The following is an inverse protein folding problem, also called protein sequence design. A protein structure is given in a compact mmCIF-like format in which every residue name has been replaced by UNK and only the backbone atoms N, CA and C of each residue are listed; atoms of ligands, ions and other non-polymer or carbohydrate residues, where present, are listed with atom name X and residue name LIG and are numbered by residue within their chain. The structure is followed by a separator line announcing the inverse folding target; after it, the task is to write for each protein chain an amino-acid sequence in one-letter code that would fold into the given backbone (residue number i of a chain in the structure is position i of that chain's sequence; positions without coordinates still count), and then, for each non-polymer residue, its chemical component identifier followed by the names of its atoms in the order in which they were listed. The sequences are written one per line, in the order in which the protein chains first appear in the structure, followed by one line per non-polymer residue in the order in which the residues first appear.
data_IF_369495951125
#
_entry.id   IF_369495951125
#
_cell.length_a   1.000
_cell.length_b   1.000
_cell.length_c   1.000
_cell.angle_alpha   90.00
_cell.angle_beta   90.00
_cell.angle_gamma   90.00
#
_symmetry.space_group_name_H-M   'P 1'
#
loop_
_entity.id
_entity.type
_entity.pdbx_description
1 polymer ?
#
# COMPACT_ATOMS: atom_id res chain seq x y z
N UNK A 1 33.74 -29.68 -7.01
CA UNK A 1 33.92 -28.51 -6.51
C UNK A 1 32.59 -27.97 -7.24
N UNK A 2 31.29 -27.53 -6.43
CA UNK A 2 30.45 -26.71 -6.89
C UNK A 2 30.35 -25.38 -7.29
N UNK A 3 30.12 -25.27 -8.36
CA UNK A 3 30.47 -23.38 -8.50
C UNK A 3 29.07 -23.28 -8.10
N UNK A 4 28.92 -22.37 -6.90
CA UNK A 4 27.95 -21.92 -6.47
C UNK A 4 27.73 -20.02 -7.49
N UNK A 5 26.64 -20.17 -7.83
CA UNK A 5 26.05 -19.43 -8.77
C UNK A 5 25.72 -18.24 -7.68
N UNK A 6 25.62 -17.06 -7.99
CA UNK A 6 25.09 -15.67 -7.51
C UNK A 6 23.82 -15.68 -7.55
N UNK A 7 23.36 -15.76 -6.02
CA UNK A 7 21.30 -15.86 -6.14
C UNK A 7 21.04 -14.29 -6.44
N UNK A 8 20.16 -14.39 -6.71
CA UNK A 8 19.11 -12.65 -6.69
C UNK A 8 18.90 -12.56 -5.34
N UNK A 9 19.03 -12.96 -4.07
CA UNK A 9 18.64 -12.83 -2.68
C UNK A 9 20.03 -11.80 -2.44
N UNK A 10 21.54 -12.37 -2.75
CA UNK A 10 22.18 -11.51 -2.17
C UNK A 10 22.76 -10.59 -2.96
N UNK A 11 22.07 -10.84 -4.85
CA UNK A 11 22.31 -8.99 -5.17
C UNK A 11 21.16 -8.27 -4.53
N UNK A 12 19.88 -8.42 -3.96
CA UNK A 12 18.66 -8.29 -3.30
C UNK A 12 19.42 -7.84 -1.98
N UNK A 13 19.93 -8.52 -0.92
CA UNK A 13 20.66 -7.99 0.13
C UNK A 13 21.71 -6.71 0.24
N UNK A 14 22.77 -7.10 -0.83
CA UNK A 14 23.64 -6.00 -1.54
C UNK A 14 22.64 -4.60 -2.12
N UNK A 15 21.86 -4.58 -3.26
CA UNK A 15 20.98 -3.27 -2.83
C UNK A 15 20.26 -2.84 -1.90
N UNK A 16 19.85 -3.63 -0.91
CA UNK A 16 19.66 -2.73 0.31
C UNK A 16 20.43 -2.26 1.03
N UNK A 17 21.41 -2.88 1.32
CA UNK A 17 22.50 -2.26 2.05
C UNK A 17 23.16 -1.11 1.26
N UNK A 18 23.21 -0.87 -0.11
CA UNK A 18 23.52 0.19 -0.11
C UNK A 18 22.51 1.23 -0.61
N UNK A 19 21.19 1.22 -0.75
CA UNK A 19 19.91 1.90 -0.30
C UNK A 19 20.17 2.39 0.97
N UNK A 20 20.01 1.80 2.16
CA UNK A 20 20.14 2.23 3.44
C UNK A 20 20.97 3.03 3.78
N UNK A 21 22.26 3.18 3.11
CA UNK A 21 23.70 4.16 2.94
C UNK A 21 23.16 5.27 2.08
N UNK A 22 21.94 5.24 1.51
CA UNK A 22 21.82 6.30 0.74
C UNK A 22 22.62 6.20 -0.51
N UNK A 23 23.34 5.29 -0.90
CA UNK A 23 24.00 5.26 -1.97
C UNK A 23 23.06 4.52 -3.36
N UNK A 24 23.04 5.05 -4.51
CA UNK A 24 22.73 4.53 -5.60
C UNK A 24 22.99 3.03 -6.38
N UNK A 25 22.32 2.35 -6.32
CA UNK A 25 22.75 0.43 -6.12
C UNK A 25 22.97 0.30 -7.71
N UNK A 26 24.29 0.98 -8.45
CA UNK A 26 24.08 0.75 -9.50
C UNK A 26 24.88 -0.55 -9.72
N UNK A 27 25.06 -1.21 -10.67
CA UNK A 27 25.55 -2.75 -11.05
C UNK A 27 26.81 -2.56 -10.65
N UNK A 28 27.98 -1.65 -10.76
CA UNK A 28 29.06 -1.94 -10.46
C UNK A 28 28.80 -1.85 -8.72
N UNK A 29 29.07 -1.01 -8.31
CA UNK A 29 28.50 -0.75 -6.63
C UNK A 29 27.73 -2.15 -6.00
N UNK A 30 26.85 -2.58 -7.00
CA UNK A 30 26.38 -3.85 -6.42
C UNK A 30 27.10 -5.34 -6.41
N UNK A 31 28.29 -5.11 -7.36
CA UNK A 31 29.22 -6.15 -7.67
C UNK A 31 30.16 -5.90 -6.60
N UNK A 32 30.86 -4.78 -6.27
CA UNK A 32 31.85 -4.72 -5.00
C UNK A 32 31.20 -4.64 -4.19
N UNK A 33 29.90 -4.71 -3.59
CA UNK A 33 29.08 -5.27 -2.52
C UNK A 33 29.23 -6.46 -2.46
N UNK A 34 29.07 -7.48 -3.50
CA UNK A 34 29.29 -9.02 -3.50
C UNK A 34 30.74 -9.60 -3.77
N UNK A 35 31.80 -8.58 -3.23
CA UNK A 35 32.94 -8.90 -3.50
C UNK A 35 33.94 -8.94 -4.77
N UNK A 36 33.26 -8.35 -5.35
CA UNK A 36 33.63 -8.79 -7.26
C UNK A 36 33.36 -9.89 -7.96
N UNK A 37 32.12 -9.97 -7.30
CA UNK A 37 31.52 -11.60 -8.06
C UNK A 37 30.40 -11.07 -8.34
N UNK A 38 29.88 -12.10 -9.17
CA UNK A 38 29.02 -12.12 -10.61
C UNK A 38 29.09 -11.17 -11.92
N UNK A 39 28.68 -11.44 -12.77
CA UNK A 39 28.52 -11.14 -14.37
C UNK A 39 28.28 -9.87 -13.89
N UNK A 40 28.40 -8.50 -14.87
CA UNK A 40 27.64 -7.49 -14.66
C UNK A 40 26.12 -7.46 -15.74
N UNK A 41 25.83 -8.77 -16.63
CA UNK A 41 24.84 -9.19 -16.87
C UNK A 41 24.18 -9.97 -16.09
N UNK A 42 24.55 -10.44 -15.69
CA UNK A 42 23.44 -11.28 -14.30
C UNK A 42 23.11 -10.15 -13.32
N UNK A 43 24.06 -9.22 -12.42
CA UNK A 43 23.37 -8.29 -11.79
C UNK A 43 22.67 -7.63 -12.16
N UNK A 44 22.81 -6.86 -13.30
CA UNK A 44 21.77 -6.23 -14.52
C UNK A 44 20.48 -6.56 -14.59
N UNK A 45 20.35 -7.95 -14.61
CA UNK A 45 18.74 -8.52 -14.57
C UNK A 45 18.18 -8.81 -13.40
N UNK A 46 18.86 -9.18 -12.50
CA UNK A 46 18.26 -9.34 -11.51
C UNK A 46 17.96 -8.03 -10.43
N UNK A 47 18.62 -7.15 -11.06
CA UNK A 47 18.28 -5.50 -10.48
C UNK A 47 17.37 -5.15 -11.43
N UNK A 48 16.69 -5.20 -12.69
CA UNK A 48 15.89 -5.24 -13.41
C UNK A 48 14.43 -6.01 -12.88
N UNK A 49 14.58 -7.38 -12.46
CA UNK A 49 13.65 -8.04 -11.81
C UNK A 49 13.57 -7.52 -10.50
N UNK A 50 14.41 -7.27 -9.26
CA UNK A 50 13.91 -6.46 -7.98
C UNK A 50 13.19 -5.50 -8.32
N UNK A 51 13.52 -4.57 -9.13
CA UNK A 51 12.70 -3.29 -9.96
C UNK A 51 11.54 -3.53 -9.99
N UNK A 52 11.14 -4.28 -11.19
CA UNK A 52 9.70 -4.67 -11.52
C UNK A 52 9.07 -5.38 -10.17
N UNK A 53 9.70 -5.84 -9.64
CA UNK A 53 8.35 -6.83 -8.42
C UNK A 53 8.72 -5.62 -7.12
N UNK A 54 9.16 -4.70 -6.97
CA UNK A 54 9.26 -3.28 -5.84
C UNK A 54 7.62 -2.45 -6.41
N UNK A 55 7.80 -2.20 -8.01
CA UNK A 55 7.14 -1.80 -8.67
C UNK A 55 5.46 -2.35 -8.65
N UNK A 56 5.50 -3.47 -8.76
CA UNK A 56 4.22 -4.58 -8.41
C UNK A 56 3.72 -4.26 -7.33
N UNK A 57 4.55 -4.78 -6.41
CA UNK A 57 4.70 -4.41 -5.11
C UNK A 57 3.55 -3.20 -4.39
N UNK A 58 4.17 -2.20 -5.11
CA UNK A 58 3.51 -0.62 -4.57
C UNK A 58 2.00 -0.73 -5.30
N UNK A 59 2.50 -0.65 -6.61
CA UNK A 59 0.86 -0.89 -7.38
C UNK A 59 -0.52 -1.70 -6.67
N UNK A 60 0.21 -2.85 -6.28
CA UNK A 60 -0.71 -3.36 -5.12
C UNK A 60 -1.30 -2.77 -4.33
N UNK A 61 -0.36 -2.32 -3.50
CA UNK A 61 -0.68 -1.59 -2.28
C UNK A 61 -1.50 -1.05 -2.16
N UNK A 62 -1.15 0.32 -3.36
CA UNK A 62 -2.04 1.36 -3.62
C UNK A 62 -3.81 0.97 -4.28
N UNK A 63 -3.81 -0.41 -5.03
CA UNK A 63 -5.15 -0.71 -5.37
C UNK A 63 -5.37 -1.42 -3.76
N UNK A 64 -5.16 -1.74 -3.18
CA UNK A 64 -5.93 -2.25 -1.96
C UNK A 64 -6.66 -1.00 -1.17
N UNK A 65 -5.53 -0.03 -1.20
CA UNK A 65 -5.79 1.64 0.04
C UNK A 65 -7.12 1.92 -0.67
N UNK A 66 -7.13 1.98 -2.32
CA UNK A 66 -8.01 2.29 -3.24
C UNK A 66 -9.38 1.63 -2.58
N UNK A 67 -9.46 0.57 -2.69
CA UNK A 67 -10.57 -0.48 -2.51
C UNK A 67 -10.72 -0.37 -1.73
N UNK A 68 -10.26 -0.10 -0.09
CA UNK A 68 -10.43 0.31 1.52
C UNK A 68 -11.42 1.67 1.28
N UNK A 69 -10.93 2.37 0.63
CA UNK A 69 -11.04 3.84 1.13
C UNK A 69 -12.70 4.08 0.18
N UNK A 70 -12.92 2.83 -0.89
CA UNK A 70 -14.14 3.29 -1.55
C UNK A 70 -15.46 2.50 -0.86
N UNK A 71 -15.09 1.36 0.01
CA UNK A 71 -16.04 0.60 1.03
C UNK A 71 -15.89 1.69 2.18
N UNK A 72 -15.50 2.21 2.92
CA UNK A 72 -15.54 2.74 4.06
C UNK A 72 -16.03 3.94 3.41
N UNK A 73 -16.18 4.63 2.83
CA UNK A 73 -16.80 5.81 1.73
C UNK A 73 -18.40 5.23 1.91
N UNK A 74 -18.67 4.44 1.35
CA UNK A 74 -20.14 3.77 0.94
C UNK A 74 -20.51 3.38 2.57
N UNK A 75 -19.92 2.58 3.37
CA UNK A 75 -20.46 2.41 4.67
C UNK A 75 -20.79 3.91 5.45
N UNK A 76 -19.82 5.10 5.55
CA UNK A 76 -20.41 6.24 6.07
C UNK A 76 -21.13 6.63 5.71
N UNK A 77 -21.62 6.87 4.13
CA UNK A 77 -22.58 7.31 3.68
C UNK A 77 -23.97 6.52 4.24
N UNK A 78 -23.69 5.43 4.07
CA UNK A 78 -24.94 4.37 4.42
C UNK A 78 -25.34 4.65 5.77
N UNK A 79 -24.63 5.06 7.25
CA UNK A 79 -24.57 5.15 8.29
C UNK A 79 -25.32 6.51 8.30
N UNK A 80 -24.39 7.63 7.62
CA UNK A 80 -25.27 8.93 7.76
C UNK A 80 -26.63 8.84 7.12
N UNK A 81 -27.29 8.42 6.27
CA UNK A 81 -28.76 8.21 5.58
C UNK A 81 -29.42 7.51 6.93
N UNK A 82 -29.00 7.18 7.88
CA UNK A 82 -29.35 5.97 8.63
C UNK A 82 -30.00 6.73 9.56
N UNK A 83 -29.36 7.61 10.32
CA UNK A 83 -29.02 8.26 11.37
C UNK A 83 -29.70 9.37 10.94
N UNK A 84 -29.65 10.13 9.97
CA UNK A 84 -30.56 11.43 9.30
C UNK A 84 -31.92 10.96 9.35
N UNK A 85 -31.88 9.64 9.08
CA UNK A 85 -33.74 9.15 8.95
C UNK A 85 -34.53 9.03 10.14
N UNK A 86 -33.60 8.80 11.46
CA UNK A 86 -33.89 8.30 13.16
C UNK A 86 -33.78 10.15 12.91
N UNK A 87 -32.99 10.80 12.98
CA UNK A 87 -33.55 12.24 13.21
C UNK A 87 -34.80 13.03 12.96
N UNK A 88 -35.00 12.60 11.69
CA UNK A 88 -36.18 12.95 11.14
C UNK A 88 -37.25 12.91 11.81
N UNK A 89 -37.50 11.52 12.08
CA UNK A 89 -38.76 10.55 12.34
C UNK A 89 -39.01 11.14 14.00
N UNK A 90 -37.63 11.03 14.98
CA UNK A 90 -37.54 12.17 16.25
C UNK A 90 -38.17 13.44 16.08
N UNK A 91 -37.95 14.15 15.33
CA UNK A 91 -38.41 15.84 15.20
C UNK A 91 -39.62 15.78 15.36
N UNK A 92 -39.91 14.86 13.94
CA UNK A 92 -41.87 15.10 13.57
C UNK A 92 -42.46 14.08 14.93
N UNK A 93 -42.43 13.25 14.98
CA UNK A 93 -43.11 12.93 16.81
C UNK A 93 -42.58 14.01 17.56
N UNK A 94 -42.08 14.55 17.73
CA UNK A 94 -41.57 15.56 18.59
C UNK A 94 -43.00 16.62 18.38
N UNK A 95 -42.33 17.30 17.14
CA UNK A 95 -43.37 18.69 16.23
C UNK A 95 -45.03 17.62 16.38
N UNK A 96 -45.45 16.75 16.43
CA UNK A 96 -46.91 15.94 16.48
C UNK A 96 -46.97 16.53 18.24
N UNK A 97 -46.24 15.90 19.21
CA UNK A 97 -47.01 16.39 20.84
C UNK A 97 -47.07 17.37 20.99
N UNK A 98 -46.18 18.29 20.90
CA UNK A 98 -45.61 19.58 20.93
C UNK A 98 -47.56 20.29 20.10
N UNK A 99 -47.68 20.02 19.29
CA UNK A 99 -49.06 20.69 18.21
C UNK A 99 -50.04 20.09 19.27
N UNK A 100 -50.27 18.63 19.39
CA UNK A 100 -51.10 17.83 20.44
C UNK A 100 -51.44 18.40 21.98
N UNK A 101 -50.42 18.89 22.52
CA UNK A 101 -50.34 20.01 23.55
C UNK A 101 -50.94 21.19 23.68
N UNK A 102 -50.41 21.90 22.60
CA UNK A 102 -51.20 23.35 22.32
C UNK A 102 -52.44 23.49 21.70
N UNK A 103 -53.25 22.36 21.16
CA UNK A 103 -54.15 22.26 21.12
C UNK A 103 -55.53 21.93 22.41
N UNK A 104 -54.99 21.36 23.52
CA UNK A 104 -56.16 20.93 24.02
C UNK A 104 -56.02 22.09 25.52
#
# INVERSE_FOLDING_TARGET
MARGGLYKTDIEKARSSLLAQAKHPSVDAVRVALGNTGSKSTIHRYLKELEAEDAQGVGAKIAVSDALQDLVSRLAGRLHEEAEALITEARERFDAQIKERDAG
#
